data_IF_086601113038
#
_entry.id   IF_086601113038
#
_cell.length_a   1.000
_cell.length_b   1.000
_cell.length_c   1.000
_cell.angle_alpha   90.00
_cell.angle_beta   90.00
_cell.angle_gamma   90.00
#
_symmetry.space_group_name_H-M   'P 1'
#
loop_
_entity.id
_entity.type
_entity.pdbx_description
1 polymer ?
#
# COMPACT_ATOMS: atom_id res chain seq x y z
N UNK A 1 54.25 -5.76 -33.17
CA UNK A 1 55.26 -4.90 -32.24
C UNK A 1 55.95 -5.74 -32.16
N UNK A 2 56.96 -6.87 -32.26
CA UNK A 2 58.46 -7.27 -32.05
C UNK A 2 59.39 -6.50 -33.18
N UNK A 3 58.65 -7.17 -34.56
CA UNK A 3 59.26 -6.82 -35.57
C UNK A 3 59.29 -4.90 -35.80
N UNK A 4 58.23 -4.24 -35.54
CA UNK A 4 58.66 -2.67 -36.05
C UNK A 4 59.74 -2.40 -34.88
N UNK A 5 59.74 -2.91 -33.67
CA UNK A 5 60.78 -2.29 -32.54
C UNK A 5 62.14 -3.03 -33.39
N UNK A 6 62.24 -4.01 -34.32
CA UNK A 6 63.63 -4.60 -34.60
C UNK A 6 64.10 -3.93 -35.65
N UNK A 7 62.88 -3.18 -36.49
CA UNK A 7 63.32 -2.02 -37.78
C UNK A 7 63.75 -1.33 -37.35
N UNK A 8 63.12 0.10 -36.17
CA UNK A 8 63.48 0.71 -35.62
C UNK A 8 64.98 0.81 -34.93
N UNK A 9 65.17 -0.26 -33.67
CA UNK A 9 66.64 -0.26 -33.63
C UNK A 9 67.81 -0.48 -34.82
N UNK A 10 67.13 -1.00 -36.29
CA UNK A 10 68.39 -0.99 -37.02
C UNK A 10 68.36 0.72 -37.60
N UNK A 11 67.40 0.90 -37.77
CA UNK A 11 67.37 2.63 -38.67
C UNK A 11 68.12 3.66 -37.64
N UNK A 12 67.62 3.62 -36.18
CA UNK A 12 68.86 3.92 -35.19
C UNK A 12 70.50 3.62 -35.70
N UNK A 13 70.68 2.77 -35.41
CA UNK A 13 71.89 2.45 -35.76
C UNK A 13 72.57 2.76 -37.06
N UNK A 14 72.01 3.08 -38.00
CA UNK A 14 72.57 3.58 -39.20
C UNK A 14 72.49 5.26 -39.06
N UNK A 15 72.01 6.09 -37.78
CA UNK A 15 71.98 7.04 -37.85
C UNK A 15 71.06 8.24 -38.38
N UNK A 16 69.60 7.30 -38.74
CA UNK A 16 68.17 7.93 -38.81
C UNK A 16 67.66 8.35 -37.37
N UNK A 17 67.35 9.71 -37.32
CA UNK A 17 66.44 10.10 -36.04
C UNK A 17 64.90 9.54 -36.28
N UNK A 18 64.97 8.34 -35.35
CA UNK A 18 63.75 7.40 -35.19
C UNK A 18 62.54 8.27 -34.14
N UNK A 19 62.90 9.67 -34.16
CA UNK A 19 62.31 10.50 -32.93
C UNK A 19 60.78 10.37 -33.85
N UNK A 20 60.54 10.49 -34.65
CA UNK A 20 59.38 11.22 -35.32
C UNK A 20 58.62 9.68 -35.66
N UNK A 21 59.15 8.34 -36.00
CA UNK A 21 58.67 7.40 -35.98
C UNK A 21 58.02 6.69 -34.78
N UNK A 22 58.62 7.06 -33.52
CA UNK A 22 58.37 6.45 -32.23
C UNK A 22 57.32 7.84 -31.75
N UNK A 23 57.47 8.93 -32.25
CA UNK A 23 55.99 9.40 -31.64
C UNK A 23 55.09 9.14 -32.55
N UNK A 24 54.86 8.96 -33.48
CA UNK A 24 53.96 8.59 -34.60
C UNK A 24 53.61 7.08 -34.40
N UNK A 25 54.20 6.49 -33.72
CA UNK A 25 53.70 5.40 -33.05
C UNK A 25 53.33 5.30 -31.53
N UNK A 26 53.76 5.89 -30.68
CA UNK A 26 52.93 6.36 -29.67
C UNK A 26 51.72 7.00 -29.96
N UNK A 27 51.57 8.08 -30.84
CA UNK A 27 50.20 8.39 -31.24
C UNK A 27 48.93 7.74 -31.33
N UNK A 28 49.64 6.52 -32.58
CA UNK A 28 48.89 5.73 -32.97
C UNK A 28 48.75 4.49 -32.02
N UNK A 29 49.65 3.86 -31.27
CA UNK A 29 48.94 3.14 -30.07
C UNK A 29 47.96 3.59 -29.26
N UNK A 30 48.35 4.90 -28.58
CA UNK A 30 47.04 5.76 -27.98
C UNK A 30 45.49 5.12 -28.88
N UNK A 31 45.71 5.89 -30.20
CA UNK A 31 44.67 5.19 -31.01
C UNK A 31 43.66 4.12 -31.46
N UNK A 32 44.76 3.15 -31.13
CA UNK A 32 44.42 1.71 -30.85
C UNK A 32 44.05 1.55 -29.36
N UNK A 33 44.31 1.57 -28.71
CA UNK A 33 43.67 1.50 -27.40
C UNK A 33 42.51 1.98 -26.87
N UNK A 34 42.49 3.14 -27.51
CA UNK A 34 41.01 4.13 -27.50
C UNK A 34 39.97 3.45 -28.24
N UNK A 35 40.04 2.63 -29.53
CA UNK A 35 39.52 1.72 -30.30
C UNK A 35 39.15 0.71 -29.72
N UNK A 36 39.88 0.19 -28.72
CA UNK A 36 39.97 -1.74 -27.94
C UNK A 36 39.14 -1.01 -26.55
N UNK A 37 39.11 -0.17 -25.99
CA UNK A 37 38.67 0.06 -24.94
C UNK A 37 37.87 -0.50 -24.22
N UNK A 38 36.76 -0.50 -24.76
CA UNK A 38 35.38 -0.58 -24.86
C UNK A 38 35.47 -2.41 -24.39
N UNK A 39 35.96 -2.72 -25.78
CA UNK A 39 35.88 -4.41 -26.07
C UNK A 39 36.82 -5.09 -24.87
N UNK A 40 37.67 -4.33 -24.39
CA UNK A 40 38.43 -5.14 -23.06
C UNK A 40 37.79 -4.38 -22.07
N UNK A 41 36.89 -3.56 -21.63
CA UNK A 41 35.81 -3.47 -20.77
C UNK A 41 34.42 -4.47 -20.75
N UNK A 42 33.95 -4.73 -21.89
CA UNK A 42 33.31 -5.98 -21.47
C UNK A 42 33.97 -7.09 -21.07
N UNK A 43 34.95 -7.59 -21.87
CA UNK A 43 35.40 -8.64 -21.16
C UNK A 43 35.87 -9.15 -20.03
N UNK A 44 36.45 -7.76 -19.38
CA UNK A 44 36.76 -7.84 -18.17
C UNK A 44 35.72 -7.79 -16.95
N UNK A 45 34.57 -7.27 -17.53
CA UNK A 45 33.49 -7.48 -16.68
C UNK A 45 32.45 -8.69 -16.92
N UNK A 46 32.76 -9.17 -18.00
CA UNK A 46 32.27 -10.87 -17.79
C UNK A 46 33.27 -11.71 -17.27
N UNK A 47 34.68 -11.59 -17.05
CA UNK A 47 35.51 -12.15 -16.06
C UNK A 47 35.11 -11.68 -14.71
N UNK A 48 34.86 -10.78 -14.37
CA UNK A 48 34.77 -10.47 -12.87
C UNK A 48 33.05 -11.12 -12.61
N UNK A 49 32.24 -11.14 -13.21
CA UNK A 49 31.24 -11.84 -12.93
C UNK A 49 31.18 -13.56 -13.32
N UNK A 50 32.08 -14.12 -13.43
CA UNK A 50 32.69 -15.00 -13.60
C UNK A 50 33.13 -15.98 -12.39
N UNK A 51 33.90 -15.07 -12.08
CA UNK A 51 35.05 -15.07 -10.69
C UNK A 51 34.46 -14.62 -9.97
N UNK A 52 34.09 -13.72 -9.36
CA UNK A 52 33.61 -12.89 -8.32
C UNK A 52 32.01 -13.40 -7.99
N UNK A 53 31.48 -13.77 -8.66
CA UNK A 53 29.97 -14.20 -9.08
C UNK A 53 29.03 -13.37 -8.69
N UNK A 54 28.79 -11.98 -8.26
CA UNK A 54 27.83 -11.09 -7.66
C UNK A 54 26.63 -11.68 -7.86
N UNK A 55 25.93 -12.67 -8.87
CA UNK A 55 25.13 -13.16 -9.43
C UNK A 55 25.04 -14.30 -10.07
N UNK A 56 24.26 -15.23 -9.89
CA UNK A 56 24.22 -16.43 -10.46
C UNK A 56 22.83 -16.76 -11.50
N UNK A 57 23.05 -17.49 -12.29
CA UNK A 57 21.98 -17.95 -13.69
C UNK A 57 20.74 -18.51 -12.14
N UNK A 58 19.66 -18.11 -12.65
CA UNK A 58 18.28 -18.20 -11.12
C UNK A 58 18.21 -17.42 -9.91
N UNK A 59 19.17 -16.56 -10.22
CA UNK A 59 19.41 -15.04 -9.10
C UNK A 59 17.93 -13.97 -9.62
N UNK A 60 17.23 -13.69 -8.63
CA UNK A 60 16.92 -12.75 -8.94
C UNK A 60 16.48 -11.43 -8.46
N UNK A 61 17.48 -10.17 -9.58
CA UNK A 61 18.52 -9.37 -9.43
C UNK A 61 17.61 -8.13 -9.72
N UNK A 62 17.75 -6.85 -9.11
CA UNK A 62 17.44 -5.68 -9.22
C UNK A 62 18.64 -4.73 -9.64
N UNK A 63 18.54 -4.46 -10.88
CA UNK A 63 19.56 -3.37 -11.56
C UNK A 63 19.02 -2.12 -11.91
N UNK A 64 19.38 -1.26 -11.16
CA UNK A 64 18.54 0.54 -11.63
C UNK A 64 16.90 0.43 -11.35
N UNK A 65 16.41 0.45 -12.20
CA UNK A 65 14.72 0.08 -12.18
C UNK A 65 14.24 -1.31 -12.77
N UNK A 66 15.47 -2.31 -13.79
CA UNK A 66 15.15 -3.07 -14.13
C UNK A 66 15.10 -4.60 -13.29
N UNK A 67 14.50 -5.25 -13.35
CA UNK A 67 14.37 -6.64 -12.16
C UNK A 67 13.62 -7.69 -12.51
N UNK A 68 14.27 -8.73 -12.25
CA UNK A 68 14.09 -10.34 -12.72
C UNK A 68 15.15 -11.35 -12.45
N UNK A 69 15.00 -12.17 -13.04
CA UNK A 69 15.54 -13.32 -12.64
C UNK A 69 16.97 -14.05 -13.87
N UNK A 70 17.99 -13.78 -13.44
CA UNK A 70 18.71 -14.14 -14.40
C UNK A 70 18.91 -15.50 -15.17
N UNK A 71 18.73 -15.27 -16.40
CA UNK A 71 18.65 -16.77 -17.03
C UNK A 71 19.89 -17.28 -17.88
N UNK A 72 20.50 -16.36 -18.46
CA UNK A 72 22.01 -16.72 -19.05
C UNK A 72 23.03 -15.42 -18.74
N UNK A 73 24.56 -15.73 -18.39
CA UNK A 73 25.83 -15.24 -18.61
C UNK A 73 26.22 -15.52 -19.73
N UNK A 74 25.93 -14.71 -20.97
CA UNK A 74 26.92 -14.20 -21.95
C UNK A 74 28.25 -13.97 -21.97
N UNK A 75 28.91 -13.61 -22.70
CA UNK A 75 30.67 -13.10 -22.97
C UNK A 75 30.07 -12.15 -22.84
N UNK A 76 29.39 -11.26 -23.47
CA UNK A 76 29.13 -9.65 -23.60
C UNK A 76 28.16 -9.45 -22.99
N UNK A 77 26.98 -9.64 -22.64
CA UNK A 77 25.51 -9.55 -21.85
C UNK A 77 24.65 -10.80 -21.46
N UNK A 78 24.42 -10.18 -20.51
CA UNK A 78 23.15 -11.64 -19.98
C UNK A 78 22.24 -10.80 -19.80
N UNK A 79 21.39 -11.50 -20.02
CA UNK A 79 19.73 -11.99 -20.36
C UNK A 79 19.03 -12.65 -18.95
N UNK A 80 17.88 -11.57 -18.40
CA UNK A 80 17.23 -11.33 -17.49
C UNK A 80 15.29 -11.36 -17.86
N UNK A 81 15.18 -12.66 -17.42
CA UNK A 81 13.81 -12.98 -17.24
C UNK A 81 13.06 -11.74 -16.13
N UNK A 82 12.42 -10.77 -17.09
CA UNK A 82 11.24 -10.00 -15.86
C UNK A 82 10.15 -10.18 -15.67
N UNK A 83 9.63 -9.83 -14.28
CA UNK A 83 8.27 -9.82 -13.92
C UNK A 83 7.32 -10.26 -14.78
N UNK A 84 7.47 -9.26 -15.95
CA UNK A 84 6.46 -9.51 -17.06
C UNK A 84 6.33 -10.23 -18.16
N UNK A 85 7.40 -11.19 -18.12
CA UNK A 85 8.16 -12.11 -19.02
C UNK A 85 8.25 -12.10 -20.01
N UNK A 86 8.96 -10.69 -20.20
CA UNK A 86 10.20 -10.18 -21.35
C UNK A 86 11.15 -10.53 -21.17
N UNK A 87 12.03 -10.69 -21.84
CA UNK A 87 13.63 -10.95 -21.86
C UNK A 87 14.70 -9.76 -21.98
N UNK A 88 14.48 -9.42 -20.49
CA UNK A 88 16.08 -8.29 -20.97
C UNK A 88 17.25 -8.65 -21.23
N UNK A 89 18.43 -7.82 -21.82
CA UNK A 89 19.62 -8.05 -22.45
C UNK A 89 20.27 -7.18 -22.27
N UNK A 90 21.02 -6.83 -21.27
CA UNK A 90 22.03 -6.20 -20.66
C UNK A 90 23.31 -6.19 -20.93
N UNK A 91 24.45 -5.02 -21.20
CA UNK A 91 25.58 -5.68 -21.35
C UNK A 91 26.21 -5.90 -19.97
N UNK A 92 27.29 -6.38 -19.78
CA UNK A 92 27.78 -6.89 -18.73
C UNK A 92 28.79 -5.69 -18.13
N UNK A 93 29.05 -5.14 -18.80
CA UNK A 93 29.92 -3.30 -18.54
C UNK A 93 28.96 -2.90 -17.75
N UNK A 94 27.51 -2.77 -18.16
CA UNK A 94 26.88 -1.97 -17.53
C UNK A 94 26.23 -2.62 -16.40
N UNK A 95 26.05 -3.88 -16.37
CA UNK A 95 25.75 -4.69 -15.04
C UNK A 95 26.35 -4.15 -14.06
N UNK A 96 27.60 -4.36 -14.22
CA UNK A 96 28.87 -4.23 -12.85
C UNK A 96 29.00 -2.78 -12.56
N UNK A 97 28.77 -1.51 -13.45
CA UNK A 97 28.75 -0.20 -13.16
C UNK A 97 27.60 0.30 -12.40
N UNK A 98 26.13 -0.22 -12.45
CA UNK A 98 25.16 -0.38 -11.63
C UNK A 98 25.34 -0.93 -10.37
N UNK A 99 24.63 -0.40 -9.58
CA UNK A 99 24.45 -1.17 -7.84
C UNK A 99 23.54 -2.30 -7.96
N UNK A 100 23.65 -3.71 -7.93
CA UNK A 100 23.13 -4.62 -8.02
C UNK A 100 22.59 -5.30 -6.68
N UNK A 101 21.09 -5.61 -6.69
CA UNK A 101 20.46 -5.92 -5.34
C UNK A 101 19.88 -7.59 -5.95
N UNK A 102 20.93 -8.31 -5.13
CA UNK A 102 20.38 -9.56 -5.52
C UNK A 102 19.98 -10.20 -4.29
N UNK A 103 18.50 -11.14 -4.69
CA UNK A 103 17.76 -11.04 -3.79
C UNK A 103 17.69 -12.75 -3.43
N UNK A 104 18.87 -13.74 -4.17
CA UNK A 104 18.90 -15.23 -3.76
C UNK A 104 19.78 -14.95 -2.28
N UNK A 105 20.07 -14.56 -2.16
CA UNK A 105 21.36 -14.21 -0.58
C UNK A 105 20.22 -13.51 0.47
N UNK A 106 19.45 -12.78 0.32
CA UNK A 106 18.16 -12.57 1.29
C UNK A 106 17.85 -14.12 2.07
N UNK A 107 17.98 -14.14 3.68
CA UNK A 107 17.21 -14.57 4.44
C UNK A 107 15.92 -14.58 5.18
N UNK A 108 16.05 -13.22 5.32
CA UNK A 108 14.80 -12.16 6.03
C UNK A 108 14.51 -11.26 5.22
N UNK A 109 12.90 -11.11 5.54
CA UNK A 109 12.64 -9.88 4.39
C UNK A 109 12.35 -8.87 5.72
N UNK A 110 12.68 -7.59 5.35
CA UNK A 110 12.44 -6.31 6.70
C UNK A 110 11.56 -5.63 5.83
N UNK A 111 10.25 -5.49 6.87
CA UNK A 111 9.23 -5.11 6.17
C UNK A 111 9.31 -3.27 6.71
N UNK A 112 8.92 -2.09 6.21
CA UNK A 112 8.62 -1.41 6.63
C UNK A 112 7.21 -1.04 6.71
N UNK A 113 6.02 -0.88 7.24
CA UNK A 113 4.52 -0.78 7.32
C UNK A 113 4.08 0.52 8.28
N UNK A 114 3.45 1.34 6.94
CA UNK A 114 2.73 2.56 7.83
C UNK A 114 1.49 2.61 7.43
N UNK A 115 0.66 3.26 8.84
CA UNK A 115 -0.66 3.13 8.81
C UNK A 115 -0.83 4.03 9.09
N UNK A 116 -2.03 4.32 9.28
CA UNK A 116 -2.70 6.26 9.27
C UNK A 116 -3.99 5.93 10.56
N UNK A 117 -4.25 6.75 11.80
CA UNK A 117 -5.18 6.54 12.31
C UNK A 117 -5.82 8.15 12.36
N UNK A 118 -7.21 8.15 12.85
CA UNK A 118 -7.84 9.62 13.03
C UNK A 118 -7.62 10.03 14.38
N UNK A 119 -8.03 11.53 13.74
CA UNK A 119 -7.44 12.66 15.14
C UNK A 119 -8.34 12.56 16.04
N UNK A 120 -9.00 11.42 15.91
CA UNK A 120 -10.55 11.52 17.11
C UNK A 120 -9.74 10.47 18.59
N UNK A 121 -8.32 9.58 18.31
CA UNK A 121 -8.09 8.68 18.73
C UNK A 121 -7.56 9.31 19.98
N UNK A 122 -8.15 8.52 21.43
CA UNK A 122 -7.33 9.22 22.56
C UNK A 122 -5.68 9.18 22.89
N UNK A 123 -5.10 9.93 23.69
CA UNK A 123 -4.12 9.23 23.94
C UNK A 123 -3.54 7.90 24.50
N UNK A 124 -4.61 7.16 25.33
CA UNK A 124 -4.44 6.00 25.54
C UNK A 124 -4.30 4.93 24.46
N UNK A 125 -5.91 5.27 23.77
CA UNK A 125 -5.86 4.06 22.61
C UNK A 125 -4.29 4.35 21.80
N UNK A 126 -3.73 5.16 21.52
CA UNK A 126 -2.66 5.79 20.51
C UNK A 126 -1.76 4.77 21.37
N UNK A 127 -1.56 5.16 22.89
CA UNK A 127 -0.58 4.46 23.46
C UNK A 127 -0.40 2.67 23.38
N UNK A 128 -1.69 2.59 23.24
CA UNK A 128 -1.63 0.53 23.07
C UNK A 128 -1.91 0.02 21.97
N UNK A 129 -2.65 0.70 20.55
CA UNK A 129 -2.00 0.71 19.39
C UNK A 129 -0.76 0.07 19.04
N UNK A 130 0.61 0.50 19.49
CA UNK A 130 1.93 -0.51 18.98
C UNK A 130 2.21 -1.92 19.96
N UNK A 131 1.36 -1.61 20.82
CA UNK A 131 1.24 -3.00 21.63
C UNK A 131 0.51 -4.29 20.92
N UNK A 132 -0.87 -3.94 20.32
CA UNK A 132 -1.33 -4.81 19.57
C UNK A 132 -1.12 -5.00 18.18
N UNK A 133 -0.39 -4.28 17.93
CA UNK A 133 0.66 -4.66 16.62
C UNK A 133 1.60 -5.81 17.10
N UNK A 134 2.37 -5.51 17.91
CA UNK A 134 3.27 -6.36 18.53
C UNK A 134 2.77 -7.73 18.40
N UNK A 135 1.97 -7.70 19.74
CA UNK A 135 0.83 -9.08 19.45
C UNK A 135 0.76 -9.78 18.62
N UNK A 136 -0.02 -8.70 17.77
CA UNK A 136 -0.12 -9.71 16.55
C UNK A 136 1.11 -9.98 15.14
N UNK A 137 2.01 -9.28 15.25
CA UNK A 137 3.45 -9.61 14.52
C UNK A 137 3.61 -11.29 15.43
N UNK A 138 3.92 -10.96 16.26
CA UNK A 138 4.36 -11.73 17.31
C UNK A 138 3.91 -13.57 17.40
N UNK A 139 2.37 -13.35 16.90
CA UNK A 139 1.05 -14.85 16.64
C UNK A 139 1.56 -14.66 15.53
N UNK A 140 2.25 -14.83 14.15
CA UNK A 140 2.61 -15.20 13.10
C UNK A 140 4.22 -15.68 13.65
N UNK A 141 3.99 -17.14 12.71
CA UNK A 141 5.24 -18.35 12.77
C UNK A 141 6.64 -17.64 11.71
N UNK A 142 6.06 -16.95 10.97
CA UNK A 142 7.19 -16.75 10.19
C UNK A 142 7.55 -15.02 10.07
N UNK A 143 7.07 -14.32 11.10
CA UNK A 143 7.40 -13.14 11.27
C UNK A 143 8.12 -12.82 12.76
N UNK A 144 8.62 -11.57 12.80
CA UNK A 144 9.57 -10.91 14.05
C UNK A 144 9.43 -9.80 14.46
N UNK A 145 8.79 -9.27 15.26
CA UNK A 145 8.91 -7.74 15.48
C UNK A 145 9.82 -7.61 15.89
N UNK A 146 9.90 -6.25 15.37
CA UNK A 146 10.94 -5.12 15.59
C UNK A 146 10.62 -3.50 16.26
N UNK A 147 10.04 -3.21 15.69
CA UNK A 147 9.52 -2.11 16.45
C UNK A 147 8.06 -1.18 15.46
N UNK A 148 7.33 -0.72 16.80
CA UNK A 148 6.09 0.01 16.02
C UNK A 148 5.74 1.50 16.95
N UNK A 149 5.89 2.62 16.23
CA UNK A 149 5.79 3.53 16.83
C UNK A 149 4.41 4.47 16.41
N UNK A 150 4.44 5.21 17.20
CA UNK A 150 3.90 6.77 16.88
C UNK A 150 4.68 7.60 15.94
N UNK A 151 4.57 8.04 14.58
CA UNK A 151 5.66 8.67 14.04
C UNK A 151 5.18 10.04 14.18
N UNK A 152 4.35 10.75 13.94
CA UNK A 152 4.24 11.96 13.69
C UNK A 152 2.97 12.13 13.65
N UNK A 153 2.26 13.60 13.40
CA UNK A 153 1.10 14.26 13.18
C UNK A 153 1.31 14.82 11.43
N UNK A 154 0.50 14.01 10.65
CA UNK A 154 -0.12 14.03 9.10
C UNK A 154 -0.71 15.03 8.83
N UNK A 155 -1.18 15.75 7.68
CA UNK A 155 -1.94 16.54 7.30
C UNK A 155 -3.76 16.06 7.86
N UNK A 156 -3.83 14.62 8.03
CA UNK A 156 -5.33 14.72 8.17
C UNK A 156 -5.41 13.36 8.91
N UNK A 157 -4.12 12.71 9.63
CA UNK A 157 -4.05 11.72 10.26
C UNK A 157 -2.94 11.95 11.42
N UNK A 158 -2.99 10.74 12.55
CA UNK A 158 -1.52 10.30 13.05
C UNK A 158 -1.17 9.69 12.19
N UNK A 159 0.38 9.30 12.09
CA UNK A 159 0.83 8.32 11.62
C UNK A 159 1.41 7.38 12.63
N UNK A 160 1.55 6.46 11.90
CA UNK A 160 2.28 5.57 12.58
C UNK A 160 3.44 4.48 11.61
N UNK A 161 4.41 3.99 11.73
CA UNK A 161 5.71 3.33 11.42
C UNK A 161 5.57 2.30 12.13
N UNK A 162 5.44 0.37 11.59
CA UNK A 162 5.89 -0.33 12.10
C UNK A 162 6.84 -1.31 11.12
N UNK A 163 8.09 -1.89 12.10
CA UNK A 163 9.09 -3.04 11.10
C UNK A 163 8.95 -4.05 11.65
N UNK A 164 8.58 -5.03 10.91
CA UNK A 164 8.88 -6.56 11.59
C UNK A 164 9.64 -6.78 10.08
N UNK A 165 10.36 -8.46 10.64
CA UNK A 165 10.98 -9.36 9.67
C UNK A 165 10.14 -10.36 9.49
N UNK A 166 9.81 -10.82 8.13
CA UNK A 166 9.94 -12.34 7.66
C UNK A 166 10.72 -12.91 7.61
N UNK A 167 10.63 -14.07 8.01
CA UNK A 167 11.93 -15.18 8.17
C UNK A 167 11.72 -16.11 7.16
N UNK A 168 11.49 -15.45 6.25
CA UNK A 168 11.18 -16.08 4.75
C UNK A 168 11.97 -15.89 3.78
N UNK A 169 12.32 -16.07 2.28
CA UNK A 169 13.16 -15.38 1.94
C UNK A 169 11.91 -15.14 0.71
N UNK A 170 11.12 -15.75 0.26
CA UNK A 170 10.12 -16.08 -0.67
C UNK A 170 8.90 -15.17 -0.72
N UNK A 171 8.86 -14.55 -2.05
CA UNK A 171 7.75 -13.56 -1.91
C UNK A 171 6.43 -13.58 -1.57
N UNK A 172 5.88 -15.01 -2.00
CA UNK A 172 4.31 -15.21 -2.12
C UNK A 172 3.93 -15.41 -0.08
N UNK A 173 5.50 -16.12 0.64
CA UNK A 173 5.28 -16.03 1.79
C UNK A 173 5.31 -14.75 2.40
N UNK A 174 6.08 -13.66 2.37
CA UNK A 174 6.16 -12.44 2.68
C UNK A 174 4.38 -11.92 2.20
N UNK A 175 3.95 -11.95 1.32
CA UNK A 175 2.44 -11.44 0.77
C UNK A 175 1.42 -12.02 2.30
N UNK A 176 1.40 -13.72 2.00
CA UNK A 176 0.24 -14.30 2.48
C UNK A 176 0.31 -13.73 4.17
N UNK A 177 1.79 -13.27 4.72
CA UNK A 177 2.13 -13.29 6.33
C UNK A 177 1.41 -11.64 5.82
N UNK A 178 1.83 -10.93 5.39
CA UNK A 178 1.46 -9.35 5.52
C UNK A 178 -0.02 -9.47 5.22
N UNK A 179 -0.62 -10.24 4.94
CA UNK A 179 -2.26 -10.46 4.67
C UNK A 179 -2.24 -10.99 5.77
N UNK A 180 -2.05 -11.63 6.34
CA UNK A 180 -2.81 -11.89 7.79
C UNK A 180 -2.32 -10.86 8.86
N UNK A 181 -1.03 -10.33 8.75
CA UNK A 181 -1.20 -9.00 10.18
C UNK A 181 -2.17 -7.86 9.57
N UNK A 182 -2.49 -7.94 8.11
CA UNK A 182 -3.56 -6.55 8.08
C UNK A 182 -4.79 -6.75 8.41
N UNK A 183 -4.84 -7.88 8.59
CA UNK A 183 -6.62 -8.73 8.63
C UNK A 183 -6.84 -8.57 10.31
N UNK A 184 -5.57 -8.98 10.90
CA UNK A 184 -5.54 -9.53 12.35
C UNK A 184 -5.75 -7.52 13.00
N UNK A 185 -4.88 -6.42 12.59
CA UNK A 185 -4.90 -5.23 12.57
C UNK A 185 -6.03 -4.59 12.69
N UNK A 186 -6.96 -4.91 11.45
CA UNK A 186 -8.11 -4.60 11.52
C UNK A 186 -8.95 -4.78 12.69
N UNK A 187 -9.00 -6.33 12.80
CA UNK A 187 -10.04 -6.35 14.05
C UNK A 187 -9.66 -6.10 15.16
N UNK A 188 -8.83 -6.06 15.58
CA UNK A 188 -7.72 -5.16 16.66
C UNK A 188 -8.32 -4.02 16.64
N UNK A 189 -7.86 -3.15 16.22
CA UNK A 189 -8.32 -1.74 16.24
C UNK A 189 -9.89 -1.24 15.63
N UNK A 190 -10.73 -2.08 15.29
CA UNK A 190 -12.22 -2.19 15.70
C UNK A 190 -12.70 -2.44 17.17
N UNK A 191 -11.67 -3.44 18.06
CA UNK A 191 -12.14 -3.83 19.06
C UNK A 191 -11.58 -2.70 20.43
N UNK A 192 -10.39 -1.88 19.36
CA UNK A 192 -10.33 -0.79 20.13
C UNK A 192 -10.55 0.55 20.16
N UNK A 193 -12.37 0.38 19.12
CA UNK A 193 -12.78 1.51 19.10
C UNK A 193 -11.67 2.51 17.77
N UNK A 194 -10.60 2.22 17.23
CA UNK A 194 -9.69 3.33 16.54
C UNK A 194 -9.96 2.99 15.34
N UNK A 195 -9.77 4.31 14.60
CA UNK A 195 -10.35 4.40 12.76
C UNK A 195 -9.05 4.65 12.34
N UNK A 196 -9.10 3.74 10.74
CA UNK A 196 -7.95 4.04 10.05
C UNK A 196 -8.53 5.86 9.25
N UNK A 197 -7.79 6.31 8.75
CA UNK A 197 -7.72 7.92 8.33
C UNK A 197 -8.02 7.41 6.95
N UNK A 198 -9.11 8.74 6.50
CA UNK A 198 -9.13 8.95 5.03
C UNK A 198 -8.84 10.59 5.23
N UNK A 199 -8.09 10.61 3.67
CA UNK A 199 -8.50 11.98 3.05
C UNK A 199 -9.89 12.89 3.73
N UNK A 200 -9.38 13.97 4.50
CA UNK A 200 -10.62 14.18 5.22
C UNK A 200 -10.42 15.90 4.67
N UNK A 201 -11.72 16.59 5.14
CA UNK A 201 -11.29 17.88 4.90
C UNK A 201 -12.12 19.11 5.56
N UNK A 202 -11.60 19.92 6.28
CA UNK A 202 -13.04 20.64 7.11
C UNK A 202 -13.40 21.26 5.80
N UNK A 203 -15.19 21.31 5.32
CA UNK A 203 -15.49 22.91 4.40
C UNK A 203 -16.27 24.03 5.25
N UNK A 204 -15.60 24.95 5.32
CA UNK A 204 -16.60 26.43 5.99
C UNK A 204 -17.23 26.42 4.75
N UNK A 205 -18.21 26.28 5.24
CA UNK A 205 -19.80 26.92 4.63
C UNK A 205 -19.73 28.10 5.12
N UNK A 206 -19.68 29.24 4.31
CA UNK A 206 -19.99 30.35 4.29
C UNK A 206 -21.62 30.88 4.59
N UNK A 207 -22.68 30.58 3.64
CA UNK A 207 -23.53 30.72 3.93
C UNK A 207 -23.81 29.40 3.39
N UNK A 208 -25.26 28.75 3.52
CA UNK A 208 -26.30 28.16 3.01
C UNK A 208 -27.24 28.90 1.78
N UNK A 209 -27.46 27.80 0.67
CA UNK A 209 -28.27 28.96 -0.13
C UNK A 209 -29.51 29.01 0.44
N UNK A 210 -30.49 29.72 0.52
CA UNK A 210 -31.96 30.10 0.47
C UNK A 210 -32.89 29.01 0.27
N UNK A 211 -33.22 28.16 1.26
CA UNK A 211 -33.89 27.31 1.61
C UNK A 211 -35.59 27.93 0.75
N UNK A 212 -35.65 27.19 -0.49
CA UNK A 212 -36.53 27.22 -1.32
C UNK A 212 -38.05 26.42 -0.59
N UNK A 213 -38.63 26.85 0.37
CA UNK A 213 -40.09 26.79 0.86
C UNK A 213 -41.05 26.74 -0.37
N UNK A 214 -40.81 24.85 -0.86
CA UNK A 214 -41.75 25.22 -1.82
C UNK A 214 -43.18 25.33 -1.45
N UNK A 215 -43.71 25.96 -2.30
CA UNK A 215 -44.46 27.34 -2.49
C UNK A 215 -45.67 26.35 -1.54
N UNK A 216 -46.48 27.02 -0.21
CA UNK A 216 -47.13 26.25 0.95
C UNK A 216 -48.48 26.05 -0.48
N UNK A 217 -48.62 24.73 -1.10
CA UNK A 217 -50.16 24.62 -1.32
C UNK A 217 -51.40 24.61 -0.54
N UNK A 218 -51.53 26.09 -1.14
CA UNK A 218 -52.80 26.31 0.11
C UNK A 218 -53.92 25.61 -0.31
N UNK A 219 -53.81 24.33 0.62
CA UNK A 219 -54.73 23.48 0.17
C UNK A 219 -56.45 24.27 0.20
N UNK A 220 -57.03 24.87 -0.09
CA UNK A 220 -58.25 25.19 -0.42
C UNK A 220 -59.12 24.78 0.45
N UNK A 221 -59.15 24.50 1.87
CA UNK A 221 -60.73 24.47 2.26
C UNK A 221 -61.59 24.95 2.26
N UNK A 222 -62.41 24.00 0.90
CA UNK A 222 -64.35 24.79 1.17
C UNK A 222 -64.23 24.41 2.93
N UNK A 223 -64.89 25.56 2.87
CA UNK A 223 -65.95 25.63 4.30
C UNK A 223 -67.16 25.13 4.04
N UNK A 224 -67.33 24.13 4.77
CA UNK A 224 -69.29 23.49 4.89
C UNK A 224 -69.76 24.68 5.04
N UNK A 225 -70.34 24.46 4.48
CA UNK A 225 -72.20 25.44 4.77
C UNK A 225 -72.18 25.78 5.56
N UNK A 226 -72.75 26.69 6.45
CA UNK A 226 -73.16 26.92 8.09
C UNK A 226 -74.26 25.75 8.51
N UNK A 227 -73.63 25.32 9.23
CA UNK A 227 -74.90 24.23 10.38
C UNK A 227 -74.82 25.08 11.06
N UNK A 228 -75.75 26.06 11.03
CA UNK A 228 -76.89 26.95 12.56
C UNK A 228 -78.69 27.18 12.22
N UNK A 229 -78.68 26.46 11.70
CA UNK A 229 -80.31 26.03 11.12
C UNK A 229 -80.94 24.68 11.63
N UNK A 230 -80.50 24.00 12.30
CA UNK A 230 -81.19 23.01 12.37
C UNK A 230 -80.84 22.53 14.15
N UNK A 231 -81.10 23.58 14.88
CA UNK A 231 -81.10 22.89 16.56
C UNK A 231 -81.57 24.20 16.94
N UNK A 232 -83.18 24.41 16.83
CA UNK A 232 -83.88 24.67 17.26
C UNK A 232 -85.21 24.15 17.09
N UNK A 233 -85.50 22.90 17.25
CA UNK A 233 -86.58 21.92 17.40
C UNK A 233 -85.83 20.72 17.98
N UNK A 234 -86.42 20.38 18.86
CA UNK A 234 -85.98 18.76 19.78
C UNK A 234 -85.13 18.88 21.17
N UNK A 235 -85.81 19.50 22.14
CA UNK A 235 -86.08 19.58 23.47
C UNK A 235 -86.71 18.94 23.34
N UNK A 236 -86.82 16.83 23.33
CA UNK A 236 -87.62 16.34 23.93
C UNK A 236 -86.77 15.36 23.57
N UNK A 237 -86.94 13.57 25.10
CA UNK A 237 -86.50 12.73 24.95
C UNK A 237 -84.57 12.37 25.61
N UNK A 238 -84.39 12.88 26.22
CA UNK A 238 -83.57 11.45 27.12
C UNK A 238 -82.49 10.80 26.61
N UNK A 239 -81.66 10.33 27.55
CA UNK A 239 -80.99 10.16 28.84
C UNK A 239 -80.11 9.19 28.45
N UNK A 240 -78.60 9.41 29.53
CA UNK A 240 -77.65 8.60 29.62
C UNK A 240 -76.73 8.30 28.69
N UNK A 241 -75.31 8.42 29.07
CA UNK A 241 -74.54 7.77 30.53
C UNK A 241 -73.37 8.67 30.42
N UNK A 242 -72.69 8.75 32.01
CA UNK A 242 -71.73 9.22 32.49
C UNK A 242 -70.61 7.94 32.26
N UNK A 243 -69.79 8.93 32.07
CA UNK A 243 -67.91 7.95 31.64
C UNK A 243 -67.13 9.07 32.35
N UNK A 244 -66.77 8.96 33.30
CA UNK A 244 -65.86 9.53 34.21
C UNK A 244 -64.65 9.61 34.04
N UNK A 245 -63.73 10.38 33.86
CA UNK A 245 -62.38 10.21 33.67
C UNK A 245 -61.64 10.29 34.72
N UNK A 246 -59.96 10.10 34.51
CA UNK A 246 -58.83 10.31 35.27
C UNK A 246 -58.03 10.44 34.22
N UNK A 247 -57.20 11.25 33.99
CA UNK A 247 -55.81 11.84 33.74
C UNK A 247 -55.02 10.97 33.91
N UNK A 248 -53.77 10.65 32.41
CA UNK A 248 -52.86 10.03 33.12
C UNK A 248 -51.48 10.62 34.04
N UNK A 249 -50.89 9.83 34.72
CA UNK A 249 -49.77 10.66 35.38
C UNK A 249 -48.43 9.79 35.08
N UNK A 250 -47.07 10.11 35.15
CA UNK A 250 -45.66 9.41 34.75
C UNK A 250 -45.14 9.35 35.80
N UNK A 251 -44.91 7.77 36.32
CA UNK A 251 -43.99 7.59 37.25
C UNK A 251 -44.70 5.90 37.69
N UNK A 252 -44.17 5.20 36.73
CA UNK A 252 -43.66 4.08 36.57
C UNK A 252 -42.65 3.25 35.49
N UNK A 253 -41.47 3.55 36.14
CA UNK A 253 -40.48 2.23 35.64
C UNK A 253 -40.21 1.78 37.34
N UNK A 254 -39.91 -0.02 36.84
CA UNK A 254 -39.19 -0.50 38.05
C UNK A 254 -39.60 -1.90 37.91
N UNK A 255 -39.64 -2.40 37.59
CA UNK A 255 -40.08 -4.11 37.98
C UNK A 255 -40.89 -5.06 37.05
N UNK A 256 -40.08 -5.90 36.13
CA UNK A 256 -40.28 -7.17 35.85
C UNK A 256 -39.46 -7.50 35.07
N UNK A 257 -38.16 -8.42 35.88
CA UNK A 257 -37.25 -8.78 35.84
C UNK A 257 -38.01 -10.36 35.33
N UNK A 258 -37.06 -10.73 34.09
CA UNK A 258 -37.31 -12.40 33.72
C UNK A 258 -38.10 -13.27 33.81
N UNK A 259 -38.31 -13.66 32.87
CA UNK A 259 -39.20 -15.08 32.21
C UNK A 259 -39.76 -15.13 30.76
N UNK A 260 -39.53 -15.22 29.92
CA UNK A 260 -38.98 -16.74 29.81
C UNK A 260 -39.81 -17.52 29.24
N UNK A 261 -40.31 -17.44 27.81
CA UNK A 261 -40.60 -18.60 26.64
C UNK A 261 -40.99 -18.17 25.54
N UNK A 262 -39.75 -18.71 24.67
CA UNK A 262 -39.97 -19.68 23.25
C UNK A 262 -41.24 -18.96 22.91
N UNK A 263 -41.36 -18.56 21.36
CA UNK A 263 -41.93 -18.65 20.15
C UNK A 263 -41.37 -18.72 18.65
N UNK A 264 -40.91 -20.04 18.70
CA UNK A 264 -40.40 -20.03 17.01
C UNK A 264 -41.76 -19.32 16.28
N UNK A 265 -41.66 -18.60 14.90
CA UNK A 265 -42.49 -18.95 14.11
C UNK A 265 -41.80 -18.89 12.48
N UNK A 266 -42.36 -20.34 12.32
CA UNK A 266 -42.18 -20.42 10.92
C UNK A 266 -42.90 -19.51 9.83
N UNK A 267 -41.40 -19.37 8.62
CA UNK A 267 -42.49 -18.70 7.87
C UNK A 267 -43.22 -20.10 6.69
N UNK A 268 -44.47 -19.84 6.33
CA UNK A 268 -44.89 -20.39 4.89
C UNK A 268 -44.68 -19.12 3.64
N UNK A 269 -44.09 -19.60 2.86
CA UNK A 269 -43.59 -19.42 1.67
C UNK A 269 -44.48 -18.45 0.95
N UNK A 270 -44.12 -17.71 -0.19
CA UNK A 270 -45.04 -16.89 -1.67
C UNK A 270 -44.35 -17.87 -2.94
N UNK A 271 -45.17 -18.23 -3.28
CA UNK A 271 -45.22 -18.73 -4.69
C UNK A 271 -46.38 -17.42 -5.67
N UNK A 272 -45.64 -17.45 -6.77
CA UNK A 272 -46.17 -16.34 -7.89
C UNK A 272 -45.14 -15.53 -8.47
N UNK A 273 -44.93 -15.52 -9.61
CA UNK A 273 -43.99 -14.66 -10.37
C UNK A 273 -42.72 -15.07 -11.29
#
# INVERSE_FOLDING_TARGET
>A
MLWATVVMAMLSNVGVNITAFVASLGVGGIAVALAVQNILGDVFASLSIAVDKPFEVGDFIVVGALSGTVEHVGLKTTRIRSLGGEQIVMANADMINNTIQNYKRLQERRIVFEFRLTYDCSVDQIREVPKKVETIINAQKLARFDRSHFRGFGETSLEFETVFIVLDPSYNVYMDVQQAINLDIMEAFAELDVRFAFPSRTVYVASLPPVKTSRRVRLHWRQPTRVSELYSDGLRQESAMRWSGRPWEPGRARSWRRRGASARRAFPGREHG
#
